data_IF_651397644071
#
_entry.id   IF_651397644071
#
_cell.length_a   1.000
_cell.length_b   1.000
_cell.length_c   1.000
_cell.angle_alpha   90.00
_cell.angle_beta   90.00
_cell.angle_gamma   90.00
#
_symmetry.space_group_name_H-M   'P 1'
#
loop_
_entity.id
_entity.type
_entity.pdbx_description
1 polymer ?
#
# COMPACT_ATOMS: atom_id res chain seq x y z
N UNK A 1 -1.37 -11.54 -9.33
CA UNK A 1 -1.16 -10.96 -8.31
C UNK A 1 -1.53 -9.01 -8.77
N UNK A 2 -2.47 -8.77 -8.23
CA UNK A 2 -3.19 -7.65 -8.86
C UNK A 2 -2.31 -6.06 -8.50
N UNK A 3 -0.92 -6.58 -8.52
CA UNK A 3 0.21 -5.36 -8.33
C UNK A 3 -0.16 -3.97 -9.01
N UNK A 4 -1.00 -4.42 -10.23
CA UNK A 4 -1.60 -2.85 -10.79
C UNK A 4 -2.47 -2.48 -9.98
N UNK A 5 -3.82 -2.74 -9.11
CA UNK A 5 -4.42 -2.51 -9.09
C UNK A 5 -3.97 -1.74 -7.29
N UNK A 6 -3.17 -1.95 -6.60
CA UNK A 6 -2.32 -1.41 -5.82
C UNK A 6 -1.93 -0.45 -5.99
N UNK A 7 -0.76 -0.06 -7.30
CA UNK A 7 -0.48 1.50 -7.58
C UNK A 7 -1.59 2.16 -8.36
N UNK A 8 -2.97 1.60 -8.56
CA UNK A 8 -3.50 2.66 -9.41
C UNK A 8 -4.31 3.43 -8.11
N UNK A 9 -4.62 2.40 -7.11
CA UNK A 9 -5.41 2.99 -5.80
C UNK A 9 -4.38 4.30 -4.79
N UNK A 10 -2.97 3.45 -5.42
CA UNK A 10 -2.27 4.71 -4.22
C UNK A 10 -1.81 6.13 -5.27
N UNK A 11 -1.90 6.16 -6.63
CA UNK A 11 -1.78 6.98 -7.78
C UNK A 11 -2.98 7.78 -7.41
N UNK A 12 -4.13 7.01 -7.12
CA UNK A 12 -5.68 7.88 -7.07
C UNK A 12 -5.37 9.18 -5.80
N UNK A 13 -4.84 8.07 -4.80
CA UNK A 13 -5.24 8.77 -3.65
C UNK A 13 -3.87 10.27 -3.49
N UNK A 14 -3.34 10.22 -4.52
CA UNK A 14 -1.94 11.03 -4.24
C UNK A 14 -1.42 11.50 -5.67
N UNK A 15 -2.42 12.81 -6.41
CA UNK A 15 -2.38 12.83 -7.51
C UNK A 15 -0.89 13.80 -7.85
N UNK A 16 -0.47 14.53 -6.61
CA UNK A 16 0.78 15.31 -6.92
C UNK A 16 1.67 14.39 -6.83
N UNK A 17 1.56 13.35 -6.27
CA UNK A 17 2.79 12.24 -6.11
C UNK A 17 3.26 11.21 -7.25
N UNK A 18 2.08 11.28 -8.19
CA UNK A 18 1.60 10.71 -9.14
C UNK A 18 2.68 9.63 -9.86
N UNK A 19 3.86 10.96 -10.61
CA UNK A 19 5.39 10.56 -10.86
C UNK A 19 6.30 10.43 -10.16
N UNK A 20 6.17 10.77 -8.74
CA UNK A 20 7.30 10.62 -7.54
C UNK A 20 7.11 8.90 -7.39
N UNK A 21 6.14 8.29 -7.24
CA UNK A 21 5.52 6.98 -6.80
C UNK A 21 6.37 5.94 -7.29
N UNK A 22 6.34 6.10 -8.87
CA UNK A 22 7.32 4.74 -9.91
C UNK A 22 9.20 4.86 -9.26
N UNK A 23 9.13 6.39 -9.46
CA UNK A 23 10.58 6.81 -9.00
C UNK A 23 11.01 6.27 -7.49
N UNK A 24 10.40 6.68 -6.80
CA UNK A 24 10.28 6.31 -5.18
C UNK A 24 10.44 4.80 -4.87
N UNK A 25 10.28 3.83 -5.77
CA UNK A 25 9.79 2.56 -5.68
C UNK A 25 11.17 2.18 -6.65
N UNK A 26 11.96 3.05 -7.27
CA UNK A 26 12.84 2.35 -7.83
C UNK A 26 14.19 2.87 -6.75
N UNK A 27 14.15 3.97 -6.34
CA UNK A 27 15.17 4.70 -5.74
C UNK A 27 14.83 4.45 -4.41
N UNK A 28 13.90 3.92 -3.56
CA UNK A 28 14.22 3.78 -2.12
C UNK A 28 13.92 2.31 -2.09
N UNK A 29 14.50 1.81 -1.26
CA UNK A 29 14.39 0.26 -1.06
C UNK A 29 13.26 0.41 0.27
N UNK A 30 13.26 1.29 0.76
CA UNK A 30 12.12 0.53 2.13
C UNK A 30 10.83 1.17 1.56
N UNK A 31 10.35 1.92 0.18
CA UNK A 31 9.11 1.75 -0.60
C UNK A 31 8.90 0.37 -1.26
N UNK A 32 9.82 0.01 -2.07
CA UNK A 32 9.79 -1.17 -2.34
C UNK A 32 9.36 -2.47 -1.27
N UNK A 33 9.86 -3.18 -0.42
CA UNK A 33 9.32 -3.22 0.98
C UNK A 33 7.77 -3.11 1.21
N UNK A 34 7.25 -2.34 1.81
CA UNK A 34 6.31 -1.36 2.36
C UNK A 34 5.37 -2.21 0.52
N UNK A 35 5.72 -1.86 -0.61
CA UNK A 35 4.87 -1.90 -1.69
C UNK A 35 4.74 -3.96 -1.40
N UNK A 36 5.47 -4.34 -1.47
CA UNK A 36 5.52 -6.14 -0.83
C UNK A 36 4.69 -6.36 -0.16
N UNK A 37 4.60 -6.11 0.93
CA UNK A 37 4.04 -6.05 2.55
C UNK A 37 2.19 -5.97 1.99
N UNK A 38 2.11 -4.43 1.27
CA UNK A 38 0.66 -4.53 0.65
C UNK A 38 0.36 -5.60 -0.17
N UNK A 39 1.46 -5.35 -1.14
CA UNK A 39 0.17 -6.88 -1.82
C UNK A 39 0.19 -7.98 -1.28
N UNK A 40 1.09 -8.31 -0.36
CA UNK A 40 0.67 -9.16 0.29
C UNK A 40 -0.47 -9.53 1.38
N UNK A 41 -0.75 -8.42 2.05
CA UNK A 41 -1.78 -8.05 2.88
C UNK A 41 -2.87 -8.12 1.74
N UNK A 42 -3.24 -7.59 0.53
CA UNK A 42 -4.24 -7.29 -0.23
C UNK A 42 -4.60 -8.49 -0.79
N UNK A 43 -3.52 -9.68 -1.07
CA UNK A 43 -3.95 -10.74 -1.26
C UNK A 43 -4.80 -11.87 -0.15
N UNK A 44 -3.95 -11.24 0.68
CA UNK A 44 -4.42 -11.94 2.05
C UNK A 44 -6.18 -11.75 2.32
N UNK A 45 -5.90 -10.09 2.25
CA UNK A 45 -7.70 -9.89 2.77
C UNK A 45 -8.42 -10.25 1.45
N UNK A 46 -7.98 -10.38 0.22
CA UNK A 46 -8.96 -11.17 -1.38
C UNK A 46 -9.33 -12.72 -0.65
N UNK A 47 -8.13 -13.17 -0.75
CA UNK A 47 -8.31 -14.64 -0.48
C UNK A 47 -9.26 -14.68 0.98
N UNK A 48 -9.25 -13.94 1.82
CA UNK A 48 -10.47 -14.20 3.21
C UNK A 48 -11.50 -13.52 2.74
N UNK A 49 -12.10 -12.72 2.25
CA UNK A 49 -13.20 -12.24 1.41
C UNK A 49 -13.76 -13.27 0.67
N UNK A 50 -12.70 -14.02 -0.12
CA UNK A 50 -13.05 -14.74 -0.76
C UNK A 50 -13.97 -15.90 -0.36
N UNK A 51 -13.30 -16.51 1.28
CA UNK A 51 -14.26 -17.25 2.07
C UNK A 51 -14.78 -16.73 3.28
N UNK A 52 -16.17 -16.98 2.75
CA UNK A 52 -17.20 -16.41 3.68
C UNK A 52 -17.24 -16.75 5.36
N UNK A 53 -17.09 -17.80 5.86
CA UNK A 53 -16.28 -18.42 7.17
C UNK A 53 -15.54 -17.19 7.83
N UNK A 54 -14.27 -16.75 6.91
CA UNK A 54 -13.49 -15.36 7.28
C UNK A 54 -13.99 -14.10 7.71
N UNK A 55 -15.15 -13.48 6.80
CA UNK A 55 -15.44 -12.73 7.10
C UNK A 55 -16.23 -12.14 8.14
N UNK A 56 -16.39 -13.14 9.27
CA UNK A 56 -16.80 -13.11 10.57
C UNK A 56 -15.94 -13.04 11.56
N UNK A 57 -14.57 -13.05 11.09
CA UNK A 57 -13.54 -13.11 11.85
C UNK A 57 -13.02 -11.80 11.58
N UNK A 58 -12.44 -11.27 12.84
CA UNK A 58 -11.76 -10.19 13.66
C UNK A 58 -10.76 -9.67 12.29
N UNK A 59 -9.96 -10.55 11.92
CA UNK A 59 -8.77 -10.56 11.22
C UNK A 59 -9.44 -9.81 9.98
N UNK A 60 -10.16 -9.45 9.61
CA UNK A 60 -10.24 -8.64 8.09
C UNK A 60 -10.01 -7.34 8.62
N UNK A 61 -10.87 -7.20 9.48
CA UNK A 61 -10.55 -5.64 10.49
C UNK A 61 -9.30 -5.15 10.90
N UNK A 62 -8.29 -6.11 11.14
CA UNK A 62 -6.94 -5.88 11.53
C UNK A 62 -6.09 -6.06 10.33
N UNK A 63 -6.72 -7.01 9.14
CA UNK A 63 -5.96 -7.05 7.96
C UNK A 63 -6.28 -5.39 6.95
N UNK A 64 -7.00 -4.86 7.06
CA UNK A 64 -7.62 -3.58 6.87
C UNK A 64 -6.86 -2.41 7.63
N UNK A 65 -6.51 -2.54 8.92
CA UNK A 65 -5.95 -1.46 9.87
C UNK A 65 -4.27 -1.85 9.32
N UNK A 66 -3.43 -2.63 8.96
CA UNK A 66 -2.27 -3.08 8.53
C UNK A 66 -1.96 -2.36 7.54
N UNK A 67 -2.86 -2.91 6.34
CA UNK A 67 -3.71 -1.84 5.22
C UNK A 67 -3.07 -0.21 4.90
N UNK A 68 -4.34 0.01 5.91
CA UNK A 68 -3.91 1.55 6.36
C UNK A 68 -2.41 2.16 6.92
N UNK A 69 -2.37 1.68 8.11
CA UNK A 69 -0.63 1.61 8.19
C UNK A 69 0.42 2.08 7.08
N UNK A 70 0.48 0.91 6.20
CA UNK A 70 1.07 0.78 4.86
C UNK A 70 1.34 1.69 3.87
N UNK A 71 -0.29 2.48 4.15
CA UNK A 71 -0.79 4.02 3.21
C UNK A 71 -0.17 4.93 4.15
N UNK A 72 0.28 4.61 5.12
CA UNK A 72 0.43 6.16 6.27
C UNK A 72 2.04 5.98 6.26
N UNK A 73 2.36 5.17 5.74
CA UNK A 73 3.91 5.10 5.83
C UNK A 73 4.40 5.38 4.65
N UNK A 74 3.87 5.17 3.37
CA UNK A 74 4.00 5.40 2.16
C UNK A 74 4.21 6.75 1.88
N UNK A 75 2.57 7.43 2.69
CA UNK A 75 2.75 8.87 2.82
C UNK A 75 4.15 9.19 3.62
N UNK A 76 4.24 8.77 4.42
CA UNK A 76 5.54 9.63 5.24
C UNK A 76 6.26 9.32 4.15
N UNK A 77 6.99 8.76 3.98
CA UNK A 77 8.05 8.70 2.33
C UNK A 77 7.60 9.40 1.62
N UNK A 78 6.59 9.59 1.01
CA UNK A 78 6.84 10.41 -0.19
C UNK A 78 7.01 12.08 0.14
N UNK A 79 6.47 12.71 1.57
CA UNK A 79 6.72 13.43 2.08
C UNK A 79 7.86 13.87 2.26
N UNK A 80 8.53 12.88 3.09
CA UNK A 80 9.97 13.24 3.38
C UNK A 80 10.81 13.11 2.02
N UNK A 81 10.54 12.31 1.07
CA UNK A 81 11.16 12.81 -0.36
C UNK A 81 10.89 14.21 -1.07
N UNK A 82 10.05 14.14 -0.59
CA UNK A 82 9.64 15.46 -1.12
C UNK A 82 9.72 16.82 -0.07
N UNK A 83 10.00 16.75 0.66
CA UNK A 83 10.23 17.67 1.78
C UNK A 83 11.84 17.87 1.92
N UNK A 84 12.70 16.85 1.54
CA UNK A 84 14.11 16.33 1.73
C UNK A 84 14.55 16.71 -0.17
N UNK A 85 14.07 17.46 -0.62
CA UNK A 85 14.16 17.50 -2.40
C UNK A 85 13.36 19.21 -2.98
N UNK A 86 12.98 19.50 -1.65
CA UNK A 86 12.92 21.21 -1.59
C UNK A 86 13.76 22.29 -0.69
#
# INVERSE_FOLDING_TARGET
MNTKECNKKVKLMFPEHREIIPQLRQDNPRFAKIFEEHAELDQEIYQRELNPVFRINDDIEALKRKKLRLKDEIYRLLQYHVNSQA
#
